data_IF_470081441204
#
_entry.id   IF_470081441204
#
_cell.length_a   1.000
_cell.length_b   1.000
_cell.length_c   1.000
_cell.angle_alpha   90.00
_cell.angle_beta   90.00
_cell.angle_gamma   90.00
#
_symmetry.space_group_name_H-M   'P 1'
#
loop_
_entity.id
_entity.type
_entity.pdbx_description
1 polymer ?
#
# COMPACT_ATOMS: atom_id res chain seq x y z
N UNK A 1 2.94 -18.82 -20.04
CA UNK A 1 1.78 -18.46 -18.99
C UNK A 1 0.53 -18.96 -19.64
N UNK A 2 -0.31 -19.83 -19.92
CA UNK A 2 -1.65 -19.62 -20.38
C UNK A 2 -2.57 -18.25 -19.08
N UNK A 3 -3.19 -17.56 -20.27
CA UNK A 3 -3.93 -16.73 -20.26
C UNK A 3 -5.69 -16.93 -19.97
N UNK A 4 -5.73 -17.78 -18.72
CA UNK A 4 -6.86 -17.86 -18.45
C UNK A 4 -7.84 -16.68 -18.07
N UNK A 5 -9.06 -16.69 -19.48
CA UNK A 5 -9.79 -15.13 -18.94
C UNK A 5 -10.63 -15.44 -17.92
N UNK A 6 -10.37 -14.66 -16.72
CA UNK A 6 -11.00 -14.67 -15.77
C UNK A 6 -12.67 -14.31 -16.14
N UNK A 7 -13.51 -15.23 -15.14
CA UNK A 7 -14.71 -15.21 -15.20
C UNK A 7 -15.40 -13.81 -15.03
N UNK A 8 -16.32 -13.39 -15.84
CA UNK A 8 -16.85 -12.44 -14.91
C UNK A 8 -17.14 -12.14 -13.40
N UNK A 9 -17.53 -13.10 -12.93
CA UNK A 9 -17.99 -13.42 -11.41
C UNK A 9 -16.67 -12.98 -10.99
N UNK A 10 -15.72 -13.79 -10.61
CA UNK A 10 -14.01 -12.97 -10.34
C UNK A 10 -13.76 -12.30 -10.62
N UNK A 11 -13.84 -11.79 -11.92
CA UNK A 11 -13.23 -9.56 -12.78
C UNK A 11 -14.41 -9.03 -11.43
N UNK A 12 -15.11 -9.07 -11.09
CA UNK A 12 -15.95 -8.06 -10.14
C UNK A 12 -15.92 -7.93 -9.00
N UNK A 13 -15.66 -9.59 -8.54
CA UNK A 13 -14.79 -9.64 -7.09
C UNK A 13 -13.98 -9.18 -6.90
N UNK A 14 -12.65 -9.66 -7.80
CA UNK A 14 -11.58 -9.35 -7.78
C UNK A 14 -11.49 -7.42 -7.50
N UNK A 15 -12.57 -6.94 -8.36
CA UNK A 15 -11.98 -4.79 -8.52
C UNK A 15 -12.92 -4.89 -7.37
N UNK A 16 -14.29 -4.94 -7.26
CA UNK A 16 -14.94 -4.60 -5.94
C UNK A 16 -14.08 -4.73 -4.29
N UNK A 17 -13.63 -6.29 -4.48
CA UNK A 17 -12.67 -6.33 -3.37
C UNK A 17 -11.61 -5.75 -2.93
N UNK A 18 -10.76 -5.41 -4.08
CA UNK A 18 -9.96 -4.48 -3.94
C UNK A 18 -9.90 -2.91 -3.57
N UNK A 19 -11.21 -2.47 -4.58
CA UNK A 19 -11.55 -1.11 -3.90
C UNK A 19 -12.19 -0.49 -2.76
N UNK A 20 -12.54 -1.73 -2.58
CA UNK A 20 -13.30 -1.55 -0.58
C UNK A 20 -12.02 -2.05 0.25
N UNK A 21 -11.05 -2.53 0.17
CA UNK A 21 -9.90 -2.67 0.92
C UNK A 21 -9.25 -1.43 0.75
N UNK A 22 -8.79 -0.53 -0.01
CA UNK A 22 -8.30 0.57 -0.28
C UNK A 22 -9.25 2.16 0.41
N UNK A 23 -10.71 1.83 0.12
CA UNK A 23 -11.46 2.69 0.73
C UNK A 23 -11.58 2.63 2.56
N UNK A 24 -11.46 1.57 2.56
CA UNK A 24 -11.27 1.23 4.38
C UNK A 24 -9.68 1.12 4.89
N UNK A 25 -8.29 1.25 3.89
CA UNK A 25 -7.19 2.16 4.08
C UNK A 25 -7.11 3.17 4.45
N UNK A 26 -7.80 3.82 3.26
CA UNK A 26 -7.92 5.26 3.16
C UNK A 26 -8.56 5.86 4.70
N UNK A 27 -9.62 5.32 5.28
CA UNK A 27 -10.16 5.91 6.54
C UNK A 27 -9.22 5.77 7.62
N UNK A 28 -8.72 4.63 7.29
CA UNK A 28 -7.53 3.80 8.83
C UNK A 28 -7.05 5.20 8.34
N UNK A 29 -5.86 5.26 7.11
CA UNK A 29 -5.00 6.09 7.79
C UNK A 29 -5.44 7.83 7.31
N UNK A 30 -6.48 7.63 7.43
CA UNK A 30 -7.12 9.24 7.46
C UNK A 30 -7.58 9.43 8.72
N UNK A 31 -8.32 8.39 10.00
CA UNK A 31 -8.45 8.50 11.50
C UNK A 31 -7.14 8.40 11.94
N UNK A 32 -6.40 7.69 11.74
CA UNK A 32 -5.16 7.19 12.81
C UNK A 32 -4.35 8.79 12.58
N UNK A 33 -4.08 9.01 11.21
CA UNK A 33 -3.22 10.42 10.90
C UNK A 33 -3.94 11.17 11.32
N UNK A 34 -5.32 11.48 11.59
CA UNK A 34 -5.91 12.68 12.58
C UNK A 34 -5.43 12.80 13.72
N UNK A 35 -5.46 11.46 14.18
CA UNK A 35 -4.70 11.76 15.45
C UNK A 35 -4.06 12.01 16.03
N UNK A 36 -2.38 11.29 15.34
CA UNK A 36 -1.00 11.60 15.42
C UNK A 36 -0.88 12.94 15.15
N UNK A 37 -1.31 13.76 14.15
CA UNK A 37 -0.82 14.92 13.45
C UNK A 37 -1.58 16.19 14.62
N UNK A 38 -2.82 15.63 14.96
CA UNK A 38 -3.07 16.61 16.24
C UNK A 38 -3.26 16.15 17.19
N UNK A 39 -2.69 15.58 17.62
CA UNK A 39 -1.85 15.08 19.45
C UNK A 39 -2.87 14.54 20.04
N UNK A 40 -4.08 13.96 19.47
CA UNK A 40 -5.00 13.18 20.00
C UNK A 40 -4.29 12.12 21.10
N UNK A 41 -5.44 11.64 22.00
CA UNK A 41 -4.66 10.18 22.81
C UNK A 41 -4.47 8.82 21.69
N UNK A 42 -3.92 8.00 22.24
CA UNK A 42 -3.47 6.91 21.29
C UNK A 42 -4.96 6.08 21.05
N UNK A 43 -5.69 5.85 22.53
CA UNK A 43 -6.77 5.23 22.20
C UNK A 43 -8.31 5.61 21.61
N UNK A 44 -7.80 7.10 20.87
CA UNK A 44 -9.34 7.36 20.08
C UNK A 44 -9.02 6.88 18.92
N UNK A 45 -7.48 6.63 18.58
CA UNK A 45 -7.20 6.45 17.12
C UNK A 45 -7.14 5.47 16.78
N UNK A 46 -6.46 4.27 17.51
CA UNK A 46 -6.05 3.18 17.22
C UNK A 46 -6.68 2.55 16.68
N UNK A 47 -8.42 2.33 16.70
CA UNK A 47 -8.90 1.60 15.49
C UNK A 47 -8.68 2.13 14.57
N UNK A 48 -8.39 2.67 13.70
CA UNK A 48 -8.26 3.39 12.49
C UNK A 48 -7.12 3.04 11.83
N UNK A 49 -5.97 2.87 13.50
CA UNK A 49 -4.58 2.56 12.91
C UNK A 49 -4.49 1.15 12.32
N UNK A 50 -5.60 -0.15 13.34
CA UNK A 50 -5.86 -1.59 12.97
C UNK A 50 -5.82 -1.71 11.65
N UNK A 51 -7.24 -0.39 11.80
CA UNK A 51 -7.89 -0.55 10.29
C UNK A 51 -7.23 -0.28 9.15
N UNK A 52 -6.13 0.55 9.44
CA UNK A 52 -5.07 0.84 8.01
C UNK A 52 -3.75 -0.12 8.03
N UNK A 53 -3.68 -0.41 9.33
CA UNK A 53 -2.68 -1.80 9.26
C UNK A 53 -3.01 -3.14 8.56
N UNK A 54 -4.20 -3.48 9.35
CA UNK A 54 -4.86 -5.07 8.85
C UNK A 54 -5.02 -4.44 6.50
N UNK A 55 -5.81 -4.00 6.69
CA UNK A 55 -6.23 -3.77 5.21
C UNK A 55 -4.89 -3.52 4.27
N UNK A 56 -4.19 -2.65 4.55
CA UNK A 56 -2.79 -2.34 3.99
C UNK A 56 -1.91 -3.39 3.72
N UNK A 57 -2.03 -4.37 5.04
CA UNK A 57 -1.03 -5.65 4.68
C UNK A 57 -1.75 -6.53 3.49
N UNK A 58 -3.25 -6.70 3.90
CA UNK A 58 -3.66 -7.47 2.84
C UNK A 58 -3.87 -6.96 1.29
N UNK A 59 -3.83 -6.05 1.06
CA UNK A 59 -3.60 -5.06 -0.24
C UNK A 59 -2.18 -5.65 -0.50
N UNK A 60 -0.95 -5.47 0.22
CA UNK A 60 0.06 -6.02 0.16
C UNK A 60 0.48 -7.59 -0.31
N UNK A 61 -0.40 -8.03 0.84
CA UNK A 61 -0.05 -9.86 0.41
C UNK A 61 -1.03 -9.90 -0.91
N UNK A 62 -2.27 -9.61 -1.44
CA UNK A 62 -2.32 -9.46 -2.77
C UNK A 62 -1.76 -9.33 -3.75
N UNK A 63 -1.28 -8.61 -3.69
CA UNK A 63 0.34 -8.31 -5.01
C UNK A 63 1.32 -9.04 -4.94
N UNK A 64 1.40 -9.36 -3.58
CA UNK A 64 2.71 -10.73 -3.53
C UNK A 64 2.29 -11.63 -4.30
N UNK A 65 1.11 -12.16 -3.92
CA UNK A 65 0.41 -13.33 -4.23
C UNK A 65 0.38 -13.66 -5.87
N UNK A 66 -0.31 -12.57 -6.33
CA UNK A 66 -0.44 -12.29 -7.33
C UNK A 66 0.83 -12.48 -8.55
N UNK A 67 1.16 -11.90 -7.97
CA UNK A 67 3.14 -11.73 -9.31
C UNK A 67 4.43 -11.01 -7.66
N UNK A 68 4.82 -12.44 -7.60
CA UNK A 68 6.11 -11.84 -6.72
C UNK A 68 7.03 -11.05 -7.17
N UNK A 69 6.83 -10.70 -8.53
CA UNK A 69 8.11 -9.31 -9.06
C UNK A 69 7.59 -8.06 -8.38
N UNK A 70 6.58 -8.36 -7.94
CA UNK A 70 6.12 -7.17 -7.21
C UNK A 70 7.52 -6.51 -6.27
N UNK A 71 7.51 -7.69 -5.52
CA UNK A 71 8.92 -7.31 -4.42
C UNK A 71 10.67 -6.78 -4.99
N UNK A 72 10.20 -7.00 -6.45
CA UNK A 72 10.96 -6.41 -6.95
C UNK A 72 11.13 -4.93 -7.93
N UNK A 73 10.03 -4.79 -7.85
CA UNK A 73 9.15 -3.43 -8.54
C UNK A 73 9.51 -2.12 -7.91
N UNK A 74 9.87 -1.14 -8.32
CA UNK A 74 9.77 0.08 -7.31
C UNK A 74 8.53 0.46 -6.78
N UNK A 75 7.35 0.18 -6.94
CA UNK A 75 6.40 -0.05 -6.46
C UNK A 75 5.72 -0.89 -5.04
N UNK A 76 6.33 -1.84 -5.18
CA UNK A 76 6.39 -2.66 -4.30
C UNK A 76 7.57 -2.37 -2.88
N UNK A 77 8.98 -2.11 -3.76
CA UNK A 77 10.25 -1.46 -2.86
C UNK A 77 9.64 -0.48 -2.32
N UNK A 78 9.37 -0.03 -2.94
CA UNK A 78 8.80 1.80 -1.81
C UNK A 78 7.23 1.35 -0.88
N UNK A 79 6.52 0.39 -1.36
CA UNK A 79 5.87 0.00 -0.40
C UNK A 79 6.28 -1.03 0.82
N UNK A 80 7.37 -1.91 0.98
CA UNK A 80 8.22 -2.05 1.71
C UNK A 80 9.04 -0.94 2.61
N UNK A 81 9.52 0.23 1.57
CA UNK A 81 10.41 1.31 2.65
C UNK A 81 9.36 1.88 3.68
N UNK A 82 7.96 2.10 2.98
CA UNK A 82 7.01 2.44 3.99
C UNK A 82 6.30 1.81 4.98
N UNK A 83 6.93 0.56 5.27
CA UNK A 83 6.45 -0.36 5.96
C UNK A 83 7.79 -0.19 7.20
N UNK A 84 9.30 -0.27 6.61
CA UNK A 84 10.25 0.21 7.42
C UNK A 84 10.47 1.56 7.80
N UNK A 85 9.57 2.48 7.41
CA UNK A 85 9.26 3.68 8.14
C UNK A 85 8.29 3.83 9.16
N UNK A 86 7.27 3.15 8.90
CA UNK A 86 6.30 2.96 10.05
C UNK A 86 6.95 2.08 11.42
N UNK A 87 7.87 0.98 11.10
CA UNK A 87 8.44 0.48 12.52
C UNK A 87 9.63 1.53 12.78
N UNK A 88 9.77 2.61 12.62
CA UNK A 88 10.77 3.73 13.24
C UNK A 88 9.92 4.75 14.30
N UNK A 89 8.30 4.01 14.18
CA UNK A 89 7.58 5.34 15.04
C UNK A 89 7.86 4.61 16.70
N UNK A 90 8.27 3.42 16.84
CA UNK A 90 8.56 2.98 18.23
C UNK A 90 10.22 3.62 18.56
N UNK A 91 11.37 3.60 17.78
CA UNK A 91 12.78 4.52 18.30
C UNK A 91 11.78 5.95 18.33
N UNK A 92 11.71 6.35 17.59
CA UNK A 92 11.62 7.73 16.85
C UNK A 92 10.35 8.45 16.97
N UNK A 93 9.04 8.56 18.49
CA UNK A 93 7.99 8.34 18.72
C UNK A 93 7.52 10.06 18.75
N UNK A 94 8.95 10.87 19.05
CA UNK A 94 8.71 12.21 18.96
C UNK A 94 8.25 12.62 17.86
N UNK A 95 8.99 11.78 16.50
CA UNK A 95 8.82 11.82 15.07
C UNK A 95 7.82 11.37 14.27
N UNK A 96 6.79 11.25 15.36
CA UNK A 96 5.60 10.14 14.09
C UNK A 96 4.62 11.37 13.58
N UNK A 97 4.55 11.96 13.45
CA UNK A 97 3.89 13.11 12.53
C UNK A 97 4.96 13.21 11.00
N UNK A 98 6.12 13.37 10.89
CA UNK A 98 7.11 14.10 10.17
C UNK A 98 6.91 12.85 9.23
N UNK A 99 7.34 11.43 10.17
CA UNK A 99 7.06 9.83 9.94
C UNK A 99 5.85 9.47 8.79
N UNK A 100 4.67 9.93 9.69
CA UNK A 100 3.65 9.96 9.19
C UNK A 100 3.31 10.83 7.62
N UNK A 101 3.98 11.91 7.67
CA UNK A 101 3.99 12.64 6.29
C UNK A 101 4.47 12.02 5.38
N UNK A 102 5.84 11.63 5.51
CA UNK A 102 7.21 10.84 4.91
C UNK A 102 6.24 10.08 3.87
N UNK A 103 5.76 8.97 4.89
CA UNK A 103 4.88 7.75 4.59
C UNK A 103 3.65 8.11 3.70
N UNK A 104 2.63 9.33 3.78
CA UNK A 104 2.06 9.76 2.93
C UNK A 104 2.28 10.26 1.42
N UNK A 105 3.47 11.08 1.42
CA UNK A 105 4.15 11.66 0.30
C UNK A 105 4.64 10.64 -0.33
N UNK A 106 5.61 9.97 -0.01
CA UNK A 106 5.69 8.23 -0.30
C UNK A 106 4.45 7.78 -1.32
N UNK A 107 3.56 7.82 -0.81
CA UNK A 107 2.45 7.04 -1.00
C UNK A 107 1.65 7.02 -2.00
N UNK A 108 1.57 8.56 -2.38
CA UNK A 108 1.53 9.31 -3.53
C UNK A 108 2.37 9.24 -4.91
N UNK A 109 3.50 9.17 -4.70
CA UNK A 109 4.56 9.12 -5.76
C UNK A 109 4.21 7.49 -6.38
N UNK A 110 4.00 6.51 -5.32
CA UNK A 110 4.14 4.97 -5.64
C UNK A 110 2.93 4.86 -6.60
N UNK A 111 1.26 5.72 -5.69
CA UNK A 111 -0.08 5.53 -6.84
C UNK A 111 -0.04 6.60 -7.73
N UNK A 112 0.40 7.52 -7.79
CA UNK A 112 0.05 8.30 -8.60
C UNK A 112 1.60 8.35 -10.13
N UNK A 113 2.42 7.59 -9.79
CA UNK A 113 3.61 7.65 -10.08
C UNK A 113 3.22 7.05 -11.53
N UNK A 114 4.21 7.39 -13.20
CA UNK A 114 4.08 6.97 -13.88
C UNK A 114 4.56 5.39 -14.30
N UNK A 115 3.70 4.38 -15.08
CA UNK A 115 3.67 3.21 -14.90
C UNK A 115 4.84 2.91 -15.47
N UNK A 116 5.79 3.09 -16.38
CA UNK A 116 7.17 3.06 -16.54
C UNK A 116 8.05 2.68 -15.14
N UNK A 117 7.71 4.27 -14.17
CA UNK A 117 8.17 4.02 -13.13
C UNK A 117 8.04 3.13 -11.97
N UNK A 118 6.96 2.84 -11.95
CA UNK A 118 5.99 1.90 -10.61
C UNK A 118 6.26 0.54 -11.23
N UNK A 119 6.67 -0.13 -12.71
CA UNK A 119 6.98 -1.59 -13.31
C UNK A 119 8.69 -1.73 -13.41
N UNK A 120 9.19 -0.48 -12.93
CA UNK A 120 10.35 -0.31 -13.27
C UNK A 120 11.27 -1.39 -11.82
N UNK A 121 12.11 -2.37 -12.83
CA UNK A 121 12.64 -3.30 -11.79
C UNK A 121 13.72 -2.76 -10.69
N UNK A 122 13.93 -2.44 -9.51
CA UNK A 122 15.10 -2.17 -8.89
C UNK A 122 16.90 -3.30 -9.06
N UNK A 123 16.56 -4.49 -9.27
CA UNK A 123 17.45 -5.54 -9.88
C UNK A 123 17.61 -5.39 -11.00
N UNK A 124 17.09 -5.52 -11.94
CA UNK A 124 17.64 -5.58 -13.44
C UNK A 124 17.71 -4.25 -14.06
N UNK A 125 17.56 -3.31 -13.74
CA UNK A 125 17.51 -1.42 -14.21
C UNK A 125 16.34 -1.40 -15.13
N UNK A 126 15.37 -2.27 -15.67
CA UNK A 126 14.62 -2.18 -16.23
C UNK A 126 13.15 -2.38 -16.47
N UNK A 127 12.52 -1.75 -16.77
CA UNK A 127 10.95 -2.05 -16.57
C UNK A 127 10.73 -3.42 -16.98
N UNK A 128 9.90 -4.19 -16.34
CA UNK A 128 9.38 -5.68 -16.17
C UNK A 128 7.87 -5.88 -16.46
N UNK A 129 6.87 -6.23 -16.90
CA UNK A 129 5.49 -6.21 -17.26
C UNK A 129 5.09 -7.02 -16.19
N UNK A 130 4.41 -7.15 -15.46
CA UNK A 130 3.93 -7.74 -14.09
C UNK A 130 2.78 -9.01 -14.88
N UNK A 131 2.04 -9.75 -14.40
CA UNK A 131 0.89 -10.14 -14.61
C UNK A 131 0.02 -8.98 -14.43
N UNK A 132 -0.78 -9.21 -16.14
CA UNK A 132 -2.30 -8.55 -16.22
C UNK A 132 -3.29 -8.36 -14.52
N UNK A 133 -3.48 -6.99 -14.26
CA UNK A 133 -3.97 -6.84 -12.60
C UNK A 133 -5.32 -6.17 -13.19
N UNK A 134 -6.26 -6.93 -12.66
CA UNK A 134 -7.34 -6.13 -12.30
C UNK A 134 -7.59 -5.06 -11.38
N UNK A 135 -7.12 -3.72 -11.79
CA UNK A 135 -7.69 -2.84 -11.72
C UNK A 135 -8.64 -2.64 -10.61
N UNK A 136 -8.73 -2.29 -9.57
CA UNK A 136 -9.35 -1.84 -8.57
C UNK A 136 -9.28 -0.38 -8.50
#
# INVERSE_FOLDING_TARGET
MKNTKLSERQFWLQRLGKTALRAIHILGITGAGGGILLGVAQEDWLVYWCMAMTTGSLLMLWEIVRDWRWLIQLKGVLTLVKLGLLTLFIPFASYKPELLITVLLLSVVVSHGPAGLRHFSVIHGRRIDARKEVKG
#
